data_IF_413133569931
#
_entry.id   IF_413133569931
#
_cell.length_a   1.000
_cell.length_b   1.000
_cell.length_c   1.000
_cell.angle_alpha   90.00
_cell.angle_beta   90.00
_cell.angle_gamma   90.00
#
_symmetry.space_group_name_H-M   'P 1'
#
loop_
_entity.id
_entity.type
_entity.pdbx_description
1 polymer ?
#
# COMPACT_ATOMS: atom_id res chain seq x y z
N UNK A 1 8.11 -16.42 -4.15
CA UNK A 1 7.47 -15.36 -4.55
C UNK A 1 6.45 -15.25 -4.80
N UNK A 2 5.74 -16.30 -5.77
CA UNK A 2 4.15 -16.41 -5.93
C UNK A 2 2.96 -15.38 -4.64
N UNK A 3 3.63 -16.54 -3.97
CA UNK A 3 2.88 -16.06 -2.64
C UNK A 3 2.78 -14.71 -2.04
N UNK A 4 4.15 -14.47 -2.00
CA UNK A 4 4.48 -12.67 -1.94
C UNK A 4 3.55 -11.54 -2.73
N UNK A 5 3.15 -12.19 -4.10
CA UNK A 5 2.42 -11.46 -4.41
C UNK A 5 1.02 -11.28 -4.66
N UNK A 6 0.50 -13.14 -4.61
CA UNK A 6 -0.75 -13.24 -4.11
C UNK A 6 -0.82 -12.52 -2.79
N UNK A 7 -0.39 -12.52 -1.55
CA UNK A 7 -0.16 -11.80 -0.38
C UNK A 7 -0.43 -10.15 -0.75
N UNK A 8 0.34 -9.67 -1.28
CA UNK A 8 0.27 -8.28 -1.49
C UNK A 8 -1.00 -7.99 -1.91
N UNK A 9 -1.67 -6.82 -0.92
CA UNK A 9 -3.45 -6.83 -1.50
C UNK A 9 -3.90 -4.94 -0.52
N UNK A 10 -4.65 -4.23 -1.63
CA UNK A 10 -4.94 -3.37 -1.69
C UNK A 10 -6.12 -3.27 -1.94
N UNK A 11 -7.67 -2.58 -1.31
CA UNK A 11 -8.50 -2.25 -2.48
C UNK A 11 -9.41 -0.90 -1.97
N UNK A 12 -10.01 -0.87 -2.55
CA UNK A 12 -10.84 0.93 -2.18
C UNK A 12 -12.28 0.74 -1.10
N UNK A 13 -11.69 -0.88 -0.50
CA UNK A 13 -12.78 -0.84 0.65
C UNK A 13 -12.84 0.06 1.91
N UNK A 14 -13.47 0.46 2.65
CA UNK A 14 -13.12 1.07 4.25
C UNK A 14 -11.78 0.33 4.77
N UNK A 15 -11.89 -1.12 4.69
CA UNK A 15 -10.76 -1.84 5.77
C UNK A 15 -9.37 -1.44 5.14
N UNK A 16 -9.19 -1.00 3.92
CA UNK A 16 -8.04 -0.80 3.24
C UNK A 16 -7.79 1.05 2.69
N UNK A 17 -8.93 1.54 2.46
CA UNK A 17 -9.20 2.67 2.12
C UNK A 17 -10.03 3.32 2.75
N UNK A 18 -9.65 4.33 4.39
CA UNK A 18 -10.70 5.26 4.87
C UNK A 18 -10.74 6.08 4.54
N UNK A 19 -11.35 7.08 4.58
CA UNK A 19 -11.89 8.27 4.71
C UNK A 19 -12.12 9.05 6.36
N UNK A 20 -11.47 9.77 6.80
CA UNK A 20 -11.39 10.42 7.87
C UNK A 20 -12.02 11.93 7.85
N UNK A 21 -13.19 12.08 8.18
CA UNK A 21 -14.04 13.42 8.35
C UNK A 21 -13.40 14.55 9.11
N UNK A 22 -12.91 14.11 10.33
CA UNK A 22 -12.94 15.56 11.05
C UNK A 22 -11.36 15.75 10.76
N UNK A 23 -10.29 14.83 10.37
CA UNK A 23 -9.42 15.46 9.49
C UNK A 23 -8.89 15.49 8.12
N UNK A 24 -10.04 15.40 7.71
CA UNK A 24 -10.15 15.18 5.99
C UNK A 24 -8.89 14.48 5.32
N UNK A 25 -8.60 13.82 5.91
CA UNK A 25 -7.59 12.81 5.62
C UNK A 25 -7.90 10.78 5.05
N UNK A 26 -7.28 10.69 3.47
CA UNK A 26 -7.76 9.12 3.44
C UNK A 26 -6.50 8.06 3.94
N UNK A 27 -6.67 7.45 4.72
CA UNK A 27 -5.86 6.30 5.11
C UNK A 27 -5.88 5.08 4.14
N UNK A 28 -4.78 4.92 3.81
CA UNK A 28 -4.41 3.95 2.63
C UNK A 28 -3.77 2.67 3.20
N UNK A 29 -4.13 1.58 3.47
CA UNK A 29 -3.76 0.46 3.73
C UNK A 29 -3.01 -0.64 2.90
N UNK A 30 -1.71 -1.01 3.14
CA UNK A 30 -1.34 -2.01 2.22
C UNK A 30 -0.92 -3.33 2.84
N UNK A 31 -1.59 -4.15 2.62
CA UNK A 31 -1.14 -5.51 3.32
C UNK A 31 0.10 -6.43 2.53
N UNK A 32 0.92 -7.00 3.50
CA UNK A 32 2.34 -7.74 2.72
C UNK A 32 1.88 -9.25 3.69
N UNK A 33 2.71 -10.11 2.98
CA UNK A 33 3.27 -11.64 3.78
C UNK A 33 4.03 -10.85 4.88
N UNK A 34 3.76 -11.49 6.32
CA UNK A 34 4.73 -11.40 7.20
C UNK A 34 6.21 -11.37 7.20
N UNK A 35 6.60 -10.24 7.93
CA UNK A 35 8.43 -10.06 7.56
C UNK A 35 8.94 -10.26 6.03
N UNK A 36 8.51 -10.25 4.96
CA UNK A 36 8.70 -10.36 3.76
C UNK A 36 9.70 -8.71 2.84
N UNK A 37 8.59 -7.56 3.69
CA UNK A 37 8.59 -6.33 2.98
C UNK A 37 9.70 -5.30 4.45
N UNK A 38 10.55 -4.71 4.18
CA UNK A 38 11.67 -3.90 4.97
C UNK A 38 11.22 -2.41 5.18
N UNK A 39 10.36 -2.29 3.52
CA UNK A 39 9.70 -0.33 3.62
C UNK A 39 8.70 -0.63 2.26
N UNK A 40 7.91 0.11 2.89
CA UNK A 40 6.44 -0.16 1.88
C UNK A 40 6.57 1.43 1.22
N UNK A 41 5.89 2.03 0.49
CA UNK A 41 6.04 2.86 -0.56
C UNK A 41 4.55 3.32 -1.19
N UNK A 42 3.91 3.75 -1.08
CA UNK A 42 3.12 4.75 -1.81
C UNK A 42 2.99 6.19 -3.02
N UNK A 43 3.05 5.59 -4.47
CA UNK A 43 3.40 6.91 -4.91
C UNK A 43 2.31 7.11 -5.77
N UNK A 44 2.46 8.66 -6.31
CA UNK A 44 0.87 9.31 -6.67
C UNK A 44 1.68 10.97 -7.65
N UNK A 45 1.52 10.44 -9.27
CA UNK A 45 2.05 11.20 -9.63
C UNK A 45 3.59 11.36 -9.82
N UNK A 46 4.16 10.17 -9.39
CA UNK A 46 5.60 9.92 -9.89
C UNK A 46 6.28 10.28 -8.13
N UNK A 47 5.60 10.96 -7.44
CA UNK A 47 6.53 11.66 -5.97
C UNK A 47 6.06 9.63 -4.96
N UNK A 48 7.16 9.27 -4.22
CA UNK A 48 7.01 8.34 -3.50
C UNK A 48 7.56 8.61 -1.71
N UNK A 49 6.00 8.26 -1.20
CA UNK A 49 5.64 8.33 -0.05
C UNK A 49 6.18 7.08 0.67
N UNK A 50 6.87 6.78 1.87
CA UNK A 50 7.12 6.04 2.62
C UNK A 50 6.03 5.65 3.41
N UNK A 51 5.37 4.30 3.75
CA UNK A 51 4.60 3.97 4.30
C UNK A 51 5.35 3.91 6.06
N UNK A 52 3.78 3.86 7.37
CA UNK A 52 4.76 3.46 8.38
C UNK A 52 3.87 1.99 8.59
N UNK A 53 4.87 0.88 9.26
CA UNK A 53 4.49 -0.13 9.28
C UNK A 53 3.08 -0.19 10.75
N UNK A 54 1.64 -0.70 10.65
CA UNK A 54 0.70 -0.22 11.34
C UNK A 54 0.51 -1.26 12.40
N UNK A 55 0.52 -2.62 12.17
CA UNK A 55 0.44 -3.90 12.94
C UNK A 55 0.61 -5.12 12.14
N UNK A 56 0.83 -6.40 12.87
CA UNK A 56 0.82 -7.96 12.10
C UNK A 56 -0.51 -8.68 13.19
N UNK A 57 -1.18 -8.87 11.35
CA UNK A 57 -2.18 -10.06 12.01
C UNK A 57 -2.08 -11.38 11.24
N UNK A 58 -2.12 -12.53 11.96
CA UNK A 58 -2.07 -13.88 11.40
C UNK A 58 -0.62 -13.74 10.69
N UNK A 59 -0.51 -14.21 8.98
CA UNK A 59 0.40 -13.90 8.49
C UNK A 59 0.18 -12.67 7.43
N UNK A 60 -0.02 -11.57 7.92
CA UNK A 60 0.09 -10.29 7.01
C UNK A 60 0.78 -9.17 8.06
N UNK A 61 1.90 -8.26 7.64
CA UNK A 61 2.00 -7.01 7.68
C UNK A 61 1.20 -6.21 7.10
N UNK A 62 0.90 -5.07 7.65
CA UNK A 62 0.08 -3.91 7.64
C UNK A 62 0.86 -2.66 7.46
N UNK A 63 0.69 -1.81 6.54
CA UNK A 63 1.85 -0.79 6.02
C UNK A 63 0.52 0.47 6.11
N UNK A 64 0.68 1.40 6.44
CA UNK A 64 -0.33 2.45 6.38
C UNK A 64 0.21 4.11 5.90
N UNK A 65 -0.60 5.29 5.24
CA UNK A 65 -0.37 6.05 5.62
C UNK A 65 -1.31 7.16 5.52
N UNK A 66 -1.40 8.58 6.01
CA UNK A 66 -2.35 9.10 5.66
C UNK A 66 -2.42 10.20 5.35
N UNK A 67 -3.32 11.10 4.20
CA UNK A 67 -3.12 11.89 2.91
C UNK A 67 -4.62 12.46 3.19
N UNK A 68 -3.99 13.73 2.74
CA UNK A 68 -4.84 15.19 2.59
C UNK A 68 -5.03 15.47 1.32
N UNK A 69 -5.65 14.40 0.59
CA UNK A 69 -6.13 14.91 -1.01
C UNK A 69 -7.21 15.78 -1.57
N UNK A 70 -8.13 16.42 -0.51
CA UNK A 70 -8.84 16.92 -1.33
C UNK A 70 -10.01 16.45 -2.04
N UNK A 71 -10.01 17.07 -3.45
CA UNK A 71 -11.73 16.32 -3.99
C UNK A 71 -10.69 16.01 -5.47
N UNK A 72 -10.10 15.90 -5.66
CA UNK A 72 -8.57 15.19 -6.79
C UNK A 72 -9.03 13.95 -7.32
N UNK A 73 -8.91 13.57 -7.87
CA UNK A 73 -9.03 11.93 -8.32
C UNK A 73 -7.81 11.69 -8.44
N UNK A 74 -7.10 10.59 -7.71
CA UNK A 74 -5.76 10.09 -8.01
C UNK A 74 -5.60 8.96 -8.51
N UNK A 75 -4.08 8.77 -9.54
CA UNK A 75 -3.76 7.28 -9.75
C UNK A 75 -3.12 7.08 -8.76
N UNK A 76 -2.71 6.27 -8.11
CA UNK A 76 -1.66 5.80 -7.36
C UNK A 76 -0.99 4.06 -7.43
N UNK A 77 0.21 3.95 -6.54
CA UNK A 77 0.73 2.17 -6.97
C UNK A 77 1.16 2.24 -5.77
N UNK A 78 1.70 1.24 -5.31
CA UNK A 78 2.28 0.92 -3.91
C UNK A 78 3.50 -0.13 -4.43
N UNK A 79 4.90 0.43 -3.66
CA UNK A 79 6.67 -0.71 -4.00
C UNK A 79 6.49 -0.71 -2.66
N UNK A 80 7.19 -2.14 -2.94
CA UNK A 80 7.37 -2.60 -1.48
C UNK A 80 9.62 -2.81 -2.34
N UNK A 81 10.16 -2.97 -0.52
CA UNK A 81 11.57 -3.15 -0.63
C UNK A 81 11.46 -4.34 0.54
N UNK A 82 11.96 -5.35 0.24
CA UNK A 82 12.43 -6.31 1.19
C UNK A 82 13.14 -7.71 0.37
N UNK A 83 12.07 -8.78 0.67
CA UNK A 83 13.30 -9.75 -0.14
C UNK A 83 12.84 -10.02 -1.51
N UNK A 84 11.84 -9.11 -2.18
CA UNK A 84 11.68 -8.92 -3.23
C UNK A 84 11.03 -7.09 -3.60
N UNK A 85 11.65 -6.69 -4.50
CA UNK A 85 10.92 -5.22 -5.02
C UNK A 85 9.78 -5.79 -5.55
N UNK A 86 8.60 -5.35 -5.24
CA UNK A 86 7.45 -5.56 -5.35
C UNK A 86 6.50 -4.26 -6.21
N UNK A 87 5.84 -4.19 -7.16
CA UNK A 87 4.79 -2.95 -7.78
C UNK A 87 3.55 -3.43 -7.54
N UNK A 88 2.78 -2.77 -7.38
CA UNK A 88 1.04 -3.09 -6.95
C UNK A 88 0.20 -2.22 -7.09
N UNK A 89 -0.48 -2.15 -8.06
CA UNK A 89 -1.77 -1.78 -8.44
C UNK A 89 -3.20 -2.23 -8.57
N UNK A 90 -3.90 -1.88 -9.29
CA UNK A 90 -5.47 -2.21 -9.81
C UNK A 90 -5.10 -3.68 -10.65
N UNK A 91 -4.07 -3.54 -11.37
CA UNK A 91 -3.60 -5.19 -12.06
C UNK A 91 -2.99 -6.17 -11.26
N UNK A 92 -2.63 -5.94 -9.79
CA UNK A 92 -2.15 -6.55 -9.14
C UNK A 92 -0.34 -6.28 -8.96
N UNK A 93 0.45 -7.55 -8.80
CA UNK A 93 1.31 -7.39 -8.05
C UNK A 93 2.53 -7.75 -9.23
N UNK A 94 3.40 -6.82 -9.35
CA UNK A 94 4.51 -7.37 -10.87
C UNK A 94 6.02 -6.86 -10.17
N UNK A 95 7.07 -7.27 -10.85
CA UNK A 95 8.71 -7.09 -10.32
C UNK A 95 8.78 -5.89 -11.16
N UNK A 96 7.98 -5.75 -12.17
CA UNK A 96 8.53 -4.81 -13.40
C UNK A 96 7.12 -3.24 -12.90
N UNK A 97 7.45 -2.13 -13.35
CA UNK A 97 6.44 -1.20 -13.17
C UNK A 97 6.18 -0.85 -14.82
N UNK A 98 4.59 -0.74 -14.75
CA UNK A 98 4.17 -0.98 -16.39
C UNK A 98 2.92 0.39 -15.55
#
# INVERSE_FOLDING_TARGET
MEQQKEALFHDGSSQFCKYNEKSDTYTFILRTTIGAVNQAFMAIDGYEMRMSHMDTKGRFDYYAINLALGTKMIKYHFRTVGQYRLYYNVFGASEHFF
#
